data_IF_369764261119
#
_entry.id   IF_369764261119
#
_cell.length_a   1.000
_cell.length_b   1.000
_cell.length_c   1.000
_cell.angle_alpha   90.00
_cell.angle_beta   90.00
_cell.angle_gamma   90.00
#
_symmetry.space_group_name_H-M   'P 1'
#
loop_
_entity.id
_entity.type
_entity.pdbx_description
1 polymer ?
#
# COMPACT_ATOMS: atom_id res chain seq x y z
N UNK A 1 12.62 -0.51 -1.08
CA UNK A 1 11.91 -1.59 -2.30
C UNK A 1 11.59 -0.44 -3.46
N UNK A 2 11.03 -1.53 -4.80
CA UNK A 2 10.88 -0.87 -5.50
C UNK A 2 9.35 -1.90 -6.01
N UNK A 3 8.57 -0.72 -6.41
CA UNK A 3 6.94 -1.90 -6.30
C UNK A 3 7.22 -3.09 -7.88
N UNK A 4 6.71 -4.27 -7.77
CA UNK A 4 7.20 -5.14 -9.06
C UNK A 4 6.10 -5.23 -9.85
N UNK A 5 6.12 -5.21 -11.36
CA UNK A 5 5.10 -5.13 -12.34
C UNK A 5 3.95 -6.00 -12.32
N UNK A 6 4.26 -7.15 -11.69
CA UNK A 6 3.06 -8.68 -11.24
C UNK A 6 2.44 -7.87 -10.30
N UNK A 7 2.61 -7.26 -9.01
CA UNK A 7 1.87 -7.03 -7.76
C UNK A 7 0.96 -5.68 -8.17
N UNK A 8 1.44 -4.68 -9.15
CA UNK A 8 0.53 -3.52 -9.91
C UNK A 8 -0.51 -4.23 -10.87
N UNK A 9 0.18 -5.56 -11.43
CA UNK A 9 -0.82 -5.63 -12.16
C UNK A 9 -2.10 -6.74 -11.82
N UNK A 10 -1.94 -6.95 -10.21
CA UNK A 10 -3.21 -7.91 -9.63
C UNK A 10 -4.04 -7.13 -9.22
N UNK A 11 -3.31 -5.76 -8.81
CA UNK A 11 -4.28 -4.35 -8.36
C UNK A 11 -5.05 -4.02 -9.56
N UNK A 12 -4.42 -3.87 -10.62
CA UNK A 12 -5.52 -3.18 -11.95
C UNK A 12 -6.77 -4.30 -11.70
N UNK A 13 -6.29 -5.85 -11.77
CA UNK A 13 -7.05 -6.88 -12.13
C UNK A 13 -8.20 -6.85 -11.08
N UNK A 14 -7.77 -6.74 -9.60
CA UNK A 14 -8.92 -6.57 -8.73
C UNK A 14 -10.03 -5.46 -8.78
N UNK A 15 -9.14 -4.27 -9.33
CA UNK A 15 -10.05 -3.18 -10.00
C UNK A 15 -10.86 -3.25 -10.84
N UNK A 16 -10.67 -4.34 -11.94
CA UNK A 16 -11.51 -5.20 -13.04
C UNK A 16 -12.89 -5.57 -12.46
N UNK A 17 -12.19 -6.70 -11.47
CA UNK A 17 -12.99 -8.01 -11.12
C UNK A 17 -14.55 -6.89 -10.46
N UNK A 18 -13.92 -5.83 -9.49
CA UNK A 18 -14.52 -5.28 -8.37
C UNK A 18 -15.58 -4.25 -9.56
N UNK A 19 -15.35 -3.73 -10.54
CA UNK A 19 -15.65 -2.82 -11.29
C UNK A 19 -15.80 -1.77 -10.82
N UNK A 20 -14.66 -1.14 -9.77
CA UNK A 20 -14.17 -0.14 -9.36
C UNK A 20 -13.57 0.67 -10.59
N UNK A 21 -13.80 2.12 -10.68
CA UNK A 21 -13.15 2.81 -11.03
C UNK A 21 -11.92 3.60 -10.42
N UNK A 22 -11.10 3.61 -10.79
CA UNK A 22 -9.77 3.75 -9.91
C UNK A 22 -9.70 5.59 -9.93
N UNK A 23 -10.78 6.23 -10.36
CA UNK A 23 -10.88 7.72 -10.14
C UNK A 23 -11.80 8.02 -8.94
N UNK A 24 -12.90 7.06 -8.80
CA UNK A 24 -13.73 7.06 -7.96
C UNK A 24 -13.36 6.07 -6.85
N UNK A 25 -12.47 5.42 -6.29
CA UNK A 25 -11.26 4.92 -5.58
C UNK A 25 -10.72 5.81 -4.90
N UNK A 26 -9.93 6.45 -5.86
CA UNK A 26 -8.86 7.69 -5.54
C UNK A 26 -9.55 8.68 -4.68
N UNK A 27 -10.80 9.01 -5.33
CA UNK A 27 -11.59 10.47 -4.46
C UNK A 27 -12.11 9.71 -3.06
N UNK A 28 -12.82 8.74 -2.89
CA UNK A 28 -13.13 7.75 -1.88
C UNK A 28 -12.01 7.59 -0.84
N UNK A 29 -10.92 7.49 -1.13
CA UNK A 29 -9.39 7.64 -0.47
C UNK A 29 -8.94 9.14 -0.12
N UNK A 30 -9.85 10.12 -1.05
CA UNK A 30 -9.27 11.48 -0.81
C UNK A 30 -7.36 11.72 -1.01
N UNK A 31 -7.17 10.55 -2.12
CA UNK A 31 -5.87 10.37 -3.04
C UNK A 31 -6.55 11.39 -4.59
N UNK A 32 -5.16 12.29 -4.50
CA UNK A 32 -5.23 12.12 -6.24
C UNK A 32 -4.86 11.50 -7.82
N UNK A 33 -6.00 11.49 -8.36
CA UNK A 33 -6.02 10.33 -8.97
C UNK A 33 -4.89 9.73 -9.96
N UNK A 34 -4.35 10.94 -10.73
CA UNK A 34 -3.32 11.05 -11.40
C UNK A 34 -1.99 10.61 -10.83
N UNK A 35 -2.03 10.77 -9.46
CA UNK A 35 -0.95 10.09 -8.78
C UNK A 35 -1.36 8.43 -8.18
N UNK A 36 -2.61 8.11 -8.39
CA UNK A 36 -2.83 6.71 -8.26
C UNK A 36 -2.21 6.25 -9.28
N UNK A 37 -2.86 6.57 -10.90
CA UNK A 37 -2.20 6.03 -11.86
C UNK A 37 -0.67 6.01 -12.01
N UNK A 38 -0.02 7.14 -11.70
CA UNK A 38 0.80 7.28 -11.57
C UNK A 38 1.93 6.08 -10.74
N UNK A 39 1.42 5.83 -9.30
CA UNK A 39 1.83 4.67 -8.72
C UNK A 39 1.32 3.26 -9.66
N UNK A 40 0.70 3.11 -10.23
CA UNK A 40 -0.07 1.66 -11.39
C UNK A 40 0.33 1.42 -12.32
N UNK A 41 1.19 2.96 -12.74
CA UNK A 41 1.94 2.60 -13.66
C UNK A 41 3.40 2.56 -13.46
N UNK A 42 3.92 2.25 -12.40
CA UNK A 42 5.27 2.08 -11.90
C UNK A 42 6.29 2.91 -12.25
N UNK A 43 6.35 4.73 -12.53
CA UNK A 43 6.39 5.99 -12.39
C UNK A 43 6.96 6.39 -11.29
N UNK A 44 6.03 6.48 -9.76
CA UNK A 44 6.22 6.36 -8.74
C UNK A 44 7.07 5.56 -8.04
N UNK A 45 7.99 5.99 -7.67
CA UNK A 45 8.63 4.71 -6.71
C UNK A 45 8.18 4.59 -5.21
N UNK A 46 6.91 5.34 -4.85
CA UNK A 46 6.04 5.35 -3.64
C UNK A 46 6.94 5.38 -2.21
N UNK A 47 8.34 5.56 -2.28
CA UNK A 47 9.33 6.10 -1.02
C UNK A 47 8.84 6.51 -0.08
N UNK A 48 7.74 7.83 -0.03
CA UNK A 48 7.58 8.45 0.93
C UNK A 48 6.33 9.68 0.27
N UNK A 49 5.65 10.14 1.21
CA UNK A 49 4.73 10.84 0.76
C UNK A 49 3.15 10.42 0.48
N UNK A 50 2.75 11.14 -0.23
CA UNK A 50 1.31 10.91 -0.92
C UNK A 50 1.52 9.52 -1.56
N UNK A 51 2.25 9.18 -2.48
CA UNK A 51 2.59 7.75 -3.14
C UNK A 51 3.09 6.83 -2.54
N UNK A 52 2.98 7.04 -1.13
CA UNK A 52 3.88 6.06 -0.11
C UNK A 52 2.32 5.56 0.32
N UNK A 53 1.32 6.39 0.85
CA UNK A 53 0.25 6.22 1.39
C UNK A 53 -0.81 5.28 0.15
N UNK A 54 -0.66 6.03 -1.11
CA UNK A 54 -1.39 5.34 -2.02
C UNK A 54 -1.15 3.51 -2.55
N UNK A 55 0.32 3.23 -2.00
CA UNK A 55 0.79 2.06 -2.25
C UNK A 55 0.25 1.02 -0.97
N UNK A 56 0.60 2.00 0.05
CA UNK A 56 -0.25 0.99 1.29
C UNK A 56 -1.69 0.50 1.22
N UNK A 57 -2.35 1.80 0.85
CA UNK A 57 -3.60 1.87 0.72
C UNK A 57 -4.24 0.81 -0.23
N UNK A 58 -3.52 0.88 -0.92
CA UNK A 58 -3.69 -0.62 -2.44
C UNK A 58 -2.88 -1.95 -1.82
N UNK A 59 -2.60 -1.90 -1.31
CA UNK A 59 -2.12 -3.03 -0.85
C UNK A 59 -0.19 -3.74 -1.50
N UNK A 60 -0.09 -2.97 -1.71
CA UNK A 60 1.12 -2.84 -2.51
C UNK A 60 2.31 -2.33 -1.78
N UNK A 61 2.16 -1.96 -0.65
CA UNK A 61 3.78 -1.94 0.68
C UNK A 61 3.24 -2.39 1.91
N UNK A 62 3.54 -2.77 2.95
CA UNK A 62 3.14 -2.60 4.49
C UNK A 62 2.76 -1.61 5.25
N UNK A 63 2.19 -1.31 6.11
CA UNK A 63 1.89 -0.63 6.55
C UNK A 63 2.95 0.13 7.15
N UNK A 64 3.91 1.51 7.97
CA UNK A 64 4.71 2.02 8.50
C UNK A 64 4.43 1.15 10.18
N UNK A 65 3.53 0.99 10.47
CA UNK A 65 3.28 0.35 12.12
C UNK A 65 3.98 -1.17 12.09
N UNK A 66 3.50 -1.87 10.81
CA UNK A 66 3.79 -3.47 10.32
C UNK A 66 5.20 -3.50 10.36
N UNK A 67 6.38 -2.00 9.97
CA UNK A 67 7.23 -2.47 9.55
C UNK A 67 8.73 -2.26 11.33
N UNK A 68 7.89 -2.02 12.03
CA UNK A 68 8.54 -2.09 13.12
C UNK A 68 7.75 -3.51 14.10
N UNK A 69 7.87 -4.18 13.65
CA UNK A 69 7.12 -5.72 14.36
C UNK A 69 8.29 -6.32 14.77
N UNK A 70 9.77 -6.04 14.91
CA UNK A 70 10.54 -5.71 16.15
C UNK A 70 10.76 -5.50 17.21
N UNK A 71 9.64 -4.80 17.65
CA UNK A 71 9.61 -3.73 18.54
C UNK A 71 8.20 -4.57 19.68
N UNK A 72 7.42 -5.21 18.91
CA UNK A 72 6.22 -5.71 19.16
C UNK A 72 6.34 -7.08 19.84
N UNK A 73 7.50 -7.93 18.68
CA UNK A 73 7.80 -9.11 19.10
C UNK A 73 8.61 -9.13 20.23
N UNK A 74 9.20 -8.03 21.00
CA UNK A 74 10.16 -8.06 22.03
C UNK A 74 9.07 -7.59 23.75
N UNK A 75 8.20 -6.68 23.28
CA UNK A 75 7.15 -6.99 24.40
C UNK A 75 6.37 -8.21 24.41
N UNK A 76 6.16 -8.69 23.64
CA UNK A 76 5.00 -10.60 23.73
C UNK A 76 6.64 -11.74 24.69
N UNK A 77 7.81 -10.88 24.41
CA UNK A 77 8.36 -12.05 24.88
C UNK A 77 8.66 -11.99 26.79
N UNK A 78 8.25 -10.51 27.29
CA UNK A 78 8.39 -10.71 28.87
C UNK A 78 7.07 -10.87 29.49
N UNK A 79 5.76 -11.38 28.89
CA UNK A 79 4.70 -11.81 30.00
C UNK A 79 4.80 -13.51 29.76
N UNK A 80 5.87 -14.11 29.34
CA UNK A 80 5.82 -15.54 29.75
C UNK A 80 6.91 -15.96 30.95
N UNK A 81 7.41 -14.93 31.79
CA UNK A 81 8.19 -15.55 33.03
C UNK A 81 7.88 -14.78 33.92
N UNK A 82 6.44 -15.62 34.16
CA UNK A 82 5.97 -15.87 35.84
C UNK A 82 5.16 -17.29 36.28
#
# INVERSE_FOLDING_TARGET
MNLSQAAIDAVKQRFFEQGICIGDWARAHEFDAFLVYAVLSGRAKAKRGESHRIAVALGLKPPPELSNTKALQEALFLESDS
#
